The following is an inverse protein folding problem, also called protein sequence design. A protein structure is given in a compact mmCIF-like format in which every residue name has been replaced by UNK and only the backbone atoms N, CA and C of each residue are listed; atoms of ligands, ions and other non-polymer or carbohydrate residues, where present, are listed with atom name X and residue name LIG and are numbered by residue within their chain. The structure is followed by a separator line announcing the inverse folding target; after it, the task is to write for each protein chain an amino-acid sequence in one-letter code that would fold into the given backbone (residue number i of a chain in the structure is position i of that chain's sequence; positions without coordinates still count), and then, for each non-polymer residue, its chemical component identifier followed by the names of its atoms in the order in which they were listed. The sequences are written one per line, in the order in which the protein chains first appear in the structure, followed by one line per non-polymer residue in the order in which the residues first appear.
data_IF_199561209479
#
_entry.id   IF_199561209479
#
_cell.length_a   1.000
_cell.length_b   1.000
_cell.length_c   1.000
_cell.angle_alpha   90.00
_cell.angle_beta   90.00
_cell.angle_gamma   90.00
#
_symmetry.space_group_name_H-M   'P 1'
#
loop_
_entity.id
_entity.type
_entity.pdbx_description
1 polymer ?
#
# COMPACT_ATOMS: atom_id res chain seq x y z
N UNK A 1 13.89 -17.91 18.21
CA UNK A 1 13.33 -16.74 17.69
C UNK A 1 14.33 -15.79 16.80
N UNK A 2 14.77 -16.51 15.14
CA UNK A 2 15.83 -15.53 15.23
C UNK A 2 15.75 -13.54 15.00
N UNK A 3 16.76 -13.04 14.93
CA UNK A 3 16.43 -11.59 15.74
C UNK A 3 16.18 -10.58 14.36
N UNK A 4 15.40 -10.99 13.14
CA UNK A 4 15.11 -10.28 12.08
C UNK A 4 14.12 -9.40 12.26
N UNK A 5 12.88 -9.28 13.39
CA UNK A 5 12.00 -8.88 13.20
C UNK A 5 11.26 -7.95 14.72
N UNK A 6 12.07 -6.56 14.73
CA UNK A 6 11.93 -5.51 15.79
C UNK A 6 10.64 -5.40 16.05
N UNK A 7 10.21 -5.73 16.98
CA UNK A 7 8.47 -5.71 17.01
C UNK A 7 8.62 -4.24 18.10
N UNK A 8 8.25 -3.38 18.28
CA UNK A 8 7.19 -2.04 18.96
C UNK A 8 5.60 -2.03 19.18
N UNK A 9 5.36 -2.04 20.27
CA UNK A 9 3.78 -2.23 20.73
C UNK A 9 3.51 -1.09 21.18
N UNK A 10 2.22 -0.38 20.85
CA UNK A 10 2.48 1.00 21.28
C UNK A 10 0.46 0.92 21.68
N UNK A 11 0.02 0.93 22.96
CA UNK A 11 -0.96 0.67 23.79
C UNK A 11 -1.12 0.00 24.16
N UNK A 12 -1.99 -1.05 24.76
CA UNK A 12 -2.19 -2.45 25.87
C UNK A 12 -3.02 -3.50 24.40
N UNK A 13 -2.45 -3.25 23.82
CA UNK A 13 -2.25 -4.74 22.74
C UNK A 13 -2.33 -6.37 23.43
N UNK A 14 -3.26 -7.24 23.57
CA UNK A 14 -3.06 -8.29 23.96
C UNK A 14 -1.90 -8.89 23.19
N UNK A 15 -1.36 -9.62 24.15
CA UNK A 15 0.52 -10.21 23.38
C UNK A 15 -0.17 -11.51 22.70
N UNK A 16 -1.01 -12.31 22.97
CA UNK A 16 -1.69 -13.07 22.26
C UNK A 16 -1.92 -12.73 20.99
N UNK A 17 -2.86 -11.44 20.31
CA UNK A 17 -2.62 -10.65 19.19
C UNK A 17 -1.33 -10.44 18.44
N UNK A 18 -0.58 -10.18 19.22
CA UNK A 18 1.03 -9.32 18.96
C UNK A 18 1.67 -10.74 18.57
N UNK A 19 1.94 -11.93 19.06
CA UNK A 19 2.14 -13.50 18.42
C UNK A 19 1.85 -14.00 17.18
N UNK A 20 0.36 -13.81 16.95
CA UNK A 20 -0.15 -14.38 15.76
C UNK A 20 0.41 -13.40 14.60
N UNK A 21 -0.07 -11.52 14.87
CA UNK A 21 1.06 -11.50 13.69
C UNK A 21 1.86 -11.51 13.39
N UNK A 22 3.36 -11.56 14.56
CA UNK A 22 4.76 -12.01 14.13
C UNK A 22 4.77 -13.63 13.42
N UNK A 23 4.03 -14.41 13.77
CA UNK A 23 4.07 -15.67 13.19
C UNK A 23 3.83 -15.57 11.33
N UNK A 24 2.38 -14.97 11.35
CA UNK A 24 1.74 -14.62 10.07
C UNK A 24 3.22 -14.03 8.89
N UNK A 25 3.56 -12.78 9.81
CA UNK A 25 4.69 -11.98 8.82
C UNK A 25 5.74 -13.58 8.77
N UNK A 26 6.13 -13.85 9.61
CA UNK A 26 7.41 -14.71 9.29
C UNK A 26 6.69 -16.02 8.69
N UNK A 27 5.47 -16.68 8.40
CA UNK A 27 5.17 -17.53 7.59
C UNK A 27 4.96 -16.63 6.06
N UNK A 28 4.86 -15.34 5.66
CA UNK A 28 5.23 -14.99 4.73
C UNK A 28 6.23 -14.79 4.05
N UNK A 29 6.84 -14.51 4.81
CA UNK A 29 8.60 -14.79 4.12
C UNK A 29 9.02 -15.86 4.28
N UNK A 30 8.71 -17.10 4.61
CA UNK A 30 9.07 -18.22 4.10
C UNK A 30 8.57 -18.68 3.19
N UNK A 31 6.97 -18.59 2.94
CA UNK A 31 6.45 -19.29 1.57
C UNK A 31 7.22 -18.41 0.48
N UNK A 32 7.48 -16.72 0.31
CA UNK A 32 8.27 -16.70 -0.39
C UNK A 32 9.92 -17.00 -1.01
N UNK A 33 10.61 -17.67 0.06
CA UNK A 33 12.11 -18.03 0.25
C UNK A 33 13.07 -17.18 0.53
N UNK A 34 12.17 -16.39 1.04
CA UNK A 34 13.03 -14.62 1.27
C UNK A 34 13.30 -14.35 2.84
N UNK A 35 14.62 -14.87 3.00
CA UNK A 35 15.51 -14.72 4.26
C UNK A 35 14.88 -12.91 4.54
N UNK A 36 14.07 -12.17 5.59
CA UNK A 36 13.72 -10.93 6.18
C UNK A 36 15.27 -10.03 6.15
N UNK A 37 15.29 -9.54 5.62
CA UNK A 37 16.65 -8.01 6.31
C UNK A 37 15.42 -7.40 7.18
N UNK A 38 16.18 -6.71 8.50
CA UNK A 38 15.96 -6.11 9.37
C UNK A 38 14.17 -5.46 9.24
N UNK A 39 13.22 -5.89 9.99
CA UNK A 39 11.80 -5.61 9.68
C UNK A 39 11.67 -5.12 10.83
N UNK A 40 10.99 -3.76 10.96
CA UNK A 40 10.37 -2.87 12.23
C UNK A 40 9.08 -3.30 12.03
N UNK A 41 8.41 -3.95 13.06
CA UNK A 41 6.79 -4.09 13.24
C UNK A 41 6.28 -3.61 14.06
N UNK A 42 5.59 -2.53 13.56
CA UNK A 42 5.07 -1.14 14.95
C UNK A 42 3.66 -1.77 14.75
N UNK A 43 3.13 -2.44 16.12
CA UNK A 43 1.66 -2.79 16.22
C UNK A 43 0.90 -1.26 17.17
N UNK A 44 -0.16 -1.33 16.77
CA UNK A 44 -0.92 -0.04 17.80
C UNK A 44 -2.09 -0.48 18.03
N UNK A 45 -2.79 -0.53 19.27
CA UNK A 45 -4.28 -0.72 19.38
C UNK A 45 -5.21 0.32 19.00
N UNK A 46 -5.12 1.52 18.51
CA UNK A 46 -5.87 2.35 18.07
C UNK A 46 -4.97 3.52 17.72
N UNK A 47 -5.83 4.46 16.42
CA UNK A 47 -6.06 5.31 15.76
C UNK A 47 -5.49 6.44 16.48
N UNK A 48 -5.68 6.96 17.73
CA UNK A 48 -5.07 7.63 18.74
C UNK A 48 -3.07 7.29 19.44
N UNK A 49 -3.08 6.13 19.05
CA UNK A 49 -2.05 5.51 19.43
C UNK A 49 -0.92 5.25 18.41
N UNK A 50 -1.30 5.61 17.13
CA UNK A 50 -0.64 5.80 15.93
C UNK A 50 -0.37 7.22 15.68
N UNK A 51 -1.58 8.46 16.28
CA UNK A 51 -1.17 9.82 16.09
C UNK A 51 -0.02 10.36 17.28
N UNK A 52 -0.59 9.65 18.46
CA UNK A 52 0.80 9.89 19.27
C UNK A 52 1.98 9.68 19.16
N UNK A 53 1.93 8.24 18.73
CA UNK A 53 3.55 7.90 17.83
C UNK A 53 4.21 9.11 17.38
N UNK A 54 3.12 9.37 15.96
CA UNK A 54 3.81 10.28 15.28
C UNK A 54 4.11 11.69 15.81
N UNK A 55 3.61 12.32 16.68
CA UNK A 55 3.68 13.28 17.73
C UNK A 55 4.90 13.17 18.73
N UNK A 56 5.18 12.00 19.12
CA UNK A 56 6.08 11.68 20.48
C UNK A 56 7.73 11.45 18.84
N UNK A 57 7.61 10.90 17.85
CA UNK A 57 8.64 11.10 17.14
C UNK A 57 8.95 12.07 16.34
N UNK A 58 7.92 13.00 16.04
CA UNK A 58 7.92 14.46 15.38
C UNK A 58 8.82 15.35 16.45
N UNK A 59 8.29 15.32 17.80
CA UNK A 59 9.51 16.05 18.68
C UNK A 59 10.61 15.46 18.84
N UNK A 60 11.04 14.28 18.67
CA UNK A 60 12.40 12.87 19.18
C UNK A 60 13.11 14.25 17.80
N UNK A 61 12.62 14.17 16.94
CA UNK A 61 12.97 14.69 15.12
C UNK A 61 13.69 15.94 15.73
N UNK A 62 12.73 16.79 15.92
CA UNK A 62 12.40 17.97 16.32
C UNK A 62 13.56 18.46 16.81
N UNK A 63 13.62 18.10 18.66
CA UNK A 63 14.73 18.20 19.19
C UNK A 63 16.03 17.72 18.91
N UNK A 64 16.40 16.70 18.22
CA UNK A 64 17.40 16.17 17.50
C UNK A 64 17.75 16.95 16.07
N UNK A 65 17.52 17.75 15.26
CA UNK A 65 17.67 17.79 14.15
C UNK A 65 17.11 19.50 13.68
N UNK A 66 16.22 19.84 14.78
CA UNK A 66 15.63 21.48 14.17
C UNK A 66 15.02 21.56 13.58
N UNK A 67 14.33 20.29 13.05
CA UNK A 67 13.09 20.15 12.17
C UNK A 67 11.76 19.67 12.62
N UNK A 68 10.95 20.47 11.98
CA UNK A 68 9.62 19.72 11.98
C UNK A 68 9.45 18.68 11.03
N UNK A 69 8.62 17.69 11.23
CA UNK A 69 8.27 16.88 10.19
C UNK A 69 6.15 17.64 10.22
N UNK A 70 6.24 18.12 9.40
CA UNK A 70 4.85 18.33 9.19
C UNK A 70 4.08 17.31 8.53
N UNK A 71 3.24 16.99 8.62
CA UNK A 71 2.34 16.47 8.08
C UNK A 71 2.09 17.08 7.02
N UNK A 72 2.12 15.77 5.90
CA UNK A 72 1.76 16.29 4.12
C UNK A 72 1.11 17.43 3.83
N UNK A 73 1.28 18.55 4.12
CA UNK A 73 0.51 19.66 4.16
C UNK A 73 -0.22 19.70 2.88
N UNK A 74 -1.13 19.39 2.04
CA UNK A 74 -1.48 19.83 0.56
C UNK A 74 -0.55 20.39 -0.38
N UNK A 75 -0.21 21.64 -0.25
CA UNK A 75 0.86 22.93 -0.52
C UNK A 75 2.23 22.51 0.00
N UNK A 76 2.58 21.22 0.54
CA UNK A 76 4.16 21.45 0.83
C UNK A 76 4.77 20.62 -0.50
N UNK A 77 6.29 21.48 -0.37
CA UNK A 77 7.52 21.38 -1.37
C UNK A 77 7.31 19.28 -1.42
N UNK A 78 6.86 18.50 -0.25
CA UNK A 78 6.94 17.39 -0.25
C UNK A 78 5.87 16.82 -0.67
N UNK A 79 4.75 17.57 -0.87
CA UNK A 79 3.27 17.15 -1.50
C UNK A 79 3.39 17.66 -2.66
N UNK A 80 4.06 17.98 -3.26
CA UNK A 80 4.67 18.81 -4.87
C UNK A 80 5.55 17.89 -5.75
N UNK A 81 6.56 17.53 -4.98
CA UNK A 81 7.31 16.46 -4.95
C UNK A 81 7.10 14.90 -5.68
N UNK A 82 5.87 14.75 -4.60
CA UNK A 82 4.58 13.33 -4.65
C UNK A 82 4.07 13.35 -5.60
N UNK A 83 3.61 14.74 -5.97
CA UNK A 83 2.87 14.81 -7.37
C UNK A 83 3.60 14.17 -8.14
N UNK A 84 4.35 14.84 -8.52
CA UNK A 84 5.27 15.05 -9.81
C UNK A 84 6.45 13.21 -9.86
N UNK A 85 6.17 12.79 -8.78
CA UNK A 85 6.53 11.51 -9.22
C UNK A 85 5.49 10.34 -9.38
N UNK A 86 4.52 10.32 -9.05
CA UNK A 86 3.16 10.23 -9.23
C UNK A 86 2.88 10.38 -10.75
N UNK A 87 2.96 11.95 -11.52
CA UNK A 87 2.71 11.68 -12.51
C UNK A 87 3.98 11.11 -13.85
N UNK A 88 5.28 11.19 -13.00
CA UNK A 88 5.84 9.92 -14.17
C UNK A 88 5.27 8.62 -14.31
N UNK A 89 5.01 7.86 -12.94
CA UNK A 89 4.61 6.73 -12.71
C UNK A 89 3.86 6.00 -13.26
N UNK A 90 2.12 7.40 -13.54
CA UNK A 90 0.99 7.05 -13.85
C UNK A 90 1.24 6.98 -15.49
N UNK A 91 1.75 7.73 -15.81
CA UNK A 91 1.61 8.27 -17.24
C UNK A 91 2.34 6.44 -17.94
N UNK A 92 1.14 6.23 -18.78
CA UNK A 92 1.47 5.10 -19.25
C UNK A 92 1.75 5.11 -20.99
N UNK A 93 2.87 4.68 -20.98
CA UNK A 93 3.65 4.79 -22.42
C UNK A 93 2.71 4.05 -23.45
N UNK A 94 3.03 4.10 -25.24
CA UNK A 94 2.43 3.68 -26.04
C UNK A 94 2.91 2.08 -25.76
N UNK A 95 4.32 1.84 -25.29
CA UNK A 95 4.81 0.55 -25.57
C UNK A 95 3.96 -0.33 -24.32
N UNK A 96 3.46 -0.11 -22.97
CA UNK A 96 2.51 0.10 -22.08
C UNK A 96 1.32 -0.65 -22.57
N UNK A 97 0.95 0.18 -22.93
CA UNK A 97 -0.31 -0.38 -23.58
C UNK A 97 -0.63 -1.18 -24.87
N UNK A 98 0.47 -1.35 -25.60
CA UNK A 98 0.20 -3.10 -26.51
C UNK A 98 0.52 -3.99 -25.90
N UNK A 99 1.44 -3.76 -24.23
CA UNK A 99 1.76 -5.17 -23.58
C UNK A 99 0.67 -5.30 -23.14
N UNK A 100 -0.47 -4.46 -22.43
CA UNK A 100 -2.08 -4.58 -21.72
C UNK A 100 -2.51 -5.48 -22.69
N UNK A 101 -2.68 -4.96 -23.76
CA UNK A 101 -3.65 -5.63 -25.25
C UNK A 101 -3.23 -6.94 -25.37
N UNK A 102 -1.77 -7.73 -24.98
CA UNK A 102 -1.48 -8.93 -25.16
C UNK A 102 -1.79 -9.46 -24.11
N UNK A 103 -1.59 -9.10 -23.04
CA UNK A 103 -1.78 -9.76 -21.56
C UNK A 103 -3.21 -10.26 -21.30
N UNK A 104 -4.01 -9.51 -21.82
CA UNK A 104 -5.42 -10.11 -21.54
C UNK A 104 -5.74 -11.57 -21.54
N UNK A 105 -5.05 -12.47 -22.60
CA UNK A 105 -5.03 -13.64 -22.59
C UNK A 105 -3.67 -14.25 -22.01
N UNK A 106 -2.74 -13.55 -21.43
CA UNK A 106 -1.62 -14.54 -20.91
C UNK A 106 -1.99 -14.26 -19.38
N UNK A 107 -2.50 -14.91 -18.75
CA UNK A 107 -2.33 -14.85 -17.33
C UNK A 107 -1.17 -14.55 -16.34
N UNK A 108 -0.17 -14.93 -16.36
CA UNK A 108 1.02 -15.09 -16.29
C UNK A 108 1.50 -13.54 -16.30
N UNK A 109 1.23 -12.83 -17.70
CA UNK A 109 1.54 -11.40 -18.03
C UNK A 109 0.76 -10.54 -17.16
N UNK A 110 -0.71 -10.85 -17.09
CA UNK A 110 -1.83 -10.19 -16.52
C UNK A 110 -1.95 -9.67 -14.93
N UNK A 111 -1.41 -10.89 -14.65
CA UNK A 111 -1.24 -11.32 -12.79
C UNK A 111 -0.06 -9.86 -12.41
N UNK A 112 1.06 -10.06 -13.07
CA UNK A 112 2.11 -9.12 -13.02
C UNK A 112 2.52 -7.55 -13.45
N UNK A 113 0.90 -7.11 -14.27
CA UNK A 113 0.66 -5.99 -14.82
C UNK A 113 -0.38 -5.10 -13.64
N UNK A 114 -1.12 -6.42 -13.31
CA UNK A 114 -2.31 -6.16 -12.48
C UNK A 114 -1.72 -5.53 -11.11
N UNK A 115 -0.55 -6.30 -10.73
CA UNK A 115 0.07 -6.21 -9.29
C UNK A 115 1.33 -4.60 -9.22
N UNK A 116 1.55 -4.36 -10.54
CA UNK A 116 2.62 -3.38 -11.01
C UNK A 116 1.88 -2.09 -10.69
N UNK A 117 0.39 -2.10 -11.50
CA UNK A 117 -1.02 -0.79 -11.15
C UNK A 117 -1.38 -1.14 -9.97
N UNK A 118 -1.46 -1.82 -9.06
CA UNK A 118 -2.28 -1.66 -7.76
C UNK A 118 -1.51 -1.32 -7.06
N UNK A 119 -0.01 -1.14 -7.22
CA UNK A 119 0.88 -1.04 -5.92
C UNK A 119 1.10 1.01 -6.55
N UNK A 120 1.07 1.29 -7.73
CA UNK A 120 1.46 2.25 -7.92
C UNK A 120 -0.17 3.48 -7.60
N UNK A 121 -1.24 2.65 -7.71
CA UNK A 121 -2.73 3.31 -7.83
C UNK A 121 -2.62 3.48 -6.12
N UNK A 122 -2.23 2.28 -5.63
CA UNK A 122 -2.77 2.25 -3.67
C UNK A 122 -1.36 3.44 -3.47
N UNK A 123 -0.64 3.92 -4.01
CA UNK A 123 0.35 5.02 -3.49
C UNK A 123 -0.02 6.14 -3.55
N UNK A 124 -1.05 6.58 -4.69
CA UNK A 124 -1.38 7.65 -5.44
C UNK A 124 -2.26 7.91 -4.25
N UNK A 125 -3.23 7.30 -4.34
CA UNK A 125 -5.19 7.20 -3.61
C UNK A 125 -4.90 8.44 -2.47
N UNK A 126 -3.69 8.14 -1.50
CA UNK A 126 -4.39 8.47 -0.50
C UNK A 126 -3.75 10.70 -0.73
N UNK A 127 -2.76 10.65 -1.75
CA UNK A 127 -2.34 11.95 -2.21
C UNK A 127 -3.68 12.78 -3.01
N UNK A 128 -4.57 12.28 -3.79
CA UNK A 128 -5.38 12.19 -4.55
C UNK A 128 -6.67 12.70 -3.74
N UNK A 129 -6.57 11.76 -2.92
CA UNK A 129 -7.78 12.26 -1.58
C UNK A 129 -7.40 13.26 -0.47
N UNK A 130 -6.48 13.81 -0.47
CA UNK A 130 -5.82 14.93 0.29
C UNK A 130 -5.58 16.56 -0.63
N UNK A 131 -5.32 15.81 -2.05
CA UNK A 131 -5.46 17.22 -2.56
C UNK A 131 -6.60 17.89 -4.16
N UNK A 132 -6.45 16.81 -4.25
CA UNK A 132 -7.85 16.66 -5.44
C UNK A 132 -7.22 17.25 -6.85
N UNK A 133 -6.06 16.83 -6.78
CA UNK A 133 -5.28 17.25 -7.70
C UNK A 133 -6.05 16.47 -9.14
N UNK A 134 -6.07 17.25 -9.74
CA UNK A 134 -6.99 16.96 -11.38
C UNK A 134 -5.93 16.18 -12.15
N UNK A 135 -5.26 16.65 -12.32
CA UNK A 135 -4.25 15.91 -13.62
C UNK A 135 -3.75 14.46 -12.72
N UNK A 136 -3.11 14.08 -11.02
CA UNK A 136 -3.48 13.18 -10.57
C UNK A 136 -4.70 12.17 -11.18
N UNK A 137 -5.76 12.91 -11.01
CA UNK A 137 -7.19 11.99 -10.88
C UNK A 137 -7.60 11.38 -12.40
N UNK A 138 -7.23 12.20 -13.48
CA UNK A 138 -7.24 11.81 -15.06
C UNK A 138 -6.08 10.29 -15.36
N UNK A 139 -4.74 10.99 -14.62
CA UNK A 139 -3.94 9.77 -14.95
C UNK A 139 -4.34 8.24 -14.06
N UNK A 140 -4.90 8.57 -12.78
CA UNK A 140 -5.02 7.38 -12.32
C UNK A 140 -6.85 7.02 -12.79
N UNK A 141 -7.33 7.54 -13.01
CA UNK A 141 -8.95 7.04 -14.49
C UNK A 141 -8.07 5.86 -15.89
N UNK A 142 -7.41 6.91 -16.05
CA UNK A 142 -6.22 6.51 -17.32
C UNK A 142 -6.03 4.79 -17.21
N UNK A 143 -4.89 4.83 -15.96
CA UNK A 143 -4.59 3.84 -15.63
C UNK A 143 -5.63 2.13 -15.14
N UNK A 144 -6.48 2.79 -14.49
CA UNK A 144 -7.91 2.06 -14.23
C UNK A 144 -8.61 1.42 -15.66
N UNK A 145 -8.21 2.09 -16.75
CA UNK A 145 -9.28 2.24 -17.75
C UNK A 145 -8.25 0.96 -18.70
N UNK A 146 -7.15 0.54 -18.54
CA UNK A 146 -6.07 -0.56 -18.99
C UNK A 146 -6.66 -1.74 -18.00
N UNK A 147 -7.13 -2.26 -17.10
CA UNK A 147 -7.89 -3.13 -16.61
C UNK A 147 -8.50 -3.82 -17.39
N UNK A 148 -8.27 -4.93 -17.38
CA UNK A 148 -9.74 -5.58 -18.65
C UNK A 148 -10.73 -5.96 -17.70
N UNK A 149 -12.37 -5.78 -18.19
CA UNK A 149 -12.99 -5.37 -17.71
C UNK A 149 -13.67 -6.47 -16.72
N UNK A 150 -13.44 -7.83 -17.11
CA UNK A 150 -13.62 -9.02 -16.90
C UNK A 150 -12.76 -9.03 -15.42
N UNK A 151 -11.78 -8.31 -15.28
CA UNK A 151 -11.08 -8.57 -14.06
C UNK A 151 -11.22 -7.20 -12.77
N UNK A 152 -11.56 -6.19 -13.96
CA UNK A 152 -11.49 -4.77 -13.29
C UNK A 152 -12.96 -4.34 -11.91
N UNK A 153 -13.93 -5.25 -12.08
CA UNK A 153 -14.83 -5.19 -10.69
C UNK A 153 -13.70 -5.99 -9.07
N UNK A 154 -12.98 -7.05 -9.40
CA UNK A 154 -11.76 -7.46 -8.64
C UNK A 154 -11.48 -6.28 -7.70
N UNK A 155 -10.48 -5.74 -8.86
CA UNK A 155 -9.18 -4.97 -8.99
C UNK A 155 -9.94 -4.05 -8.17
N UNK A 156 -11.18 -3.35 -8.26
CA UNK A 156 -11.92 -2.34 -7.92
C UNK A 156 -11.98 -2.56 -6.52
N UNK A 157 -12.65 -3.66 -5.96
CA UNK A 157 -12.93 -3.64 -4.83
C UNK A 157 -11.64 -4.01 -3.85
N UNK A 158 -10.73 -4.71 -4.34
CA UNK A 158 -9.02 -4.07 -3.41
C UNK A 158 -8.62 -3.22 -3.82
N UNK A 159 -9.02 -1.91 -4.17
CA UNK A 159 -8.74 -0.43 -4.32
C UNK A 159 -9.91 0.19 -3.31
N UNK A 160 -10.96 0.05 -3.42
CA UNK A 160 -11.57 0.18 -2.10
C UNK A 160 -11.18 0.48 -0.61
N UNK A 161 -11.01 -1.05 -0.46
CA UNK A 161 -10.60 -1.66 0.92
C UNK A 161 -8.99 -0.48 1.48
N UNK A 162 -8.64 -0.34 0.50
CA UNK A 162 -7.40 0.48 0.74
C UNK A 162 -8.03 2.05 1.53
N UNK A 163 -8.89 2.43 0.93
CA UNK A 163 -9.42 3.87 1.94
C UNK A 163 -10.10 3.66 3.00
N UNK A 164 -10.06 2.30 3.48
CA UNK A 164 -10.63 1.85 4.38
C UNK A 164 -9.57 1.64 5.39
N UNK A 165 -8.27 1.41 5.25
CA UNK A 165 -7.31 1.14 6.09
C UNK A 165 -7.01 1.99 7.62
N UNK A 166 -7.84 3.08 7.45
CA UNK A 166 -8.08 4.36 8.66
C UNK A 166 -8.35 3.95 9.51
N UNK A 167 -9.71 2.83 9.63
CA UNK A 167 -10.38 2.62 10.55
C UNK A 167 -9.73 1.32 11.68
N UNK A 168 -9.61 0.32 10.60
CA UNK A 168 -8.90 -1.26 11.22
C UNK A 168 -8.12 -1.37 10.17
N UNK A 169 -6.57 -1.02 10.03
CA UNK A 169 -5.75 -1.66 9.27
C UNK A 169 -5.03 -2.79 9.29
N UNK A 170 -5.16 -3.58 9.99
CA UNK A 170 -4.96 -4.88 10.10
C UNK A 170 -6.51 -6.20 9.37
N UNK A 171 -7.35 -5.85 9.95
CA UNK A 171 -8.33 -6.25 9.20
C UNK A 171 -8.34 -5.99 7.99
N UNK A 172 -8.25 -4.60 7.38
CA UNK A 172 -8.36 -4.27 5.91
C UNK A 172 -7.04 -4.95 5.09
N UNK A 173 -5.79 -4.86 5.89
CA UNK A 173 -4.41 -5.66 4.92
C UNK A 173 -5.19 -7.21 4.63
N UNK A 174 -5.50 -7.78 5.60
CA UNK A 174 -5.94 -9.18 5.52
C UNK A 174 -7.19 -9.31 4.31
N UNK A 175 -8.69 -8.35 4.40
CA UNK A 175 -9.56 -8.75 3.58
C UNK A 175 -8.50 -8.12 2.36
N UNK A 176 -7.55 -7.85 2.26
CA UNK A 176 -6.86 -7.13 0.60
C UNK A 176 -6.23 -8.15 0.22
N UNK A 177 -5.10 -9.12 1.12
CA UNK A 177 -4.96 -10.05 0.23
C UNK A 177 -6.09 -11.42 0.41
N UNK A 178 -7.21 -11.31 1.16
CA UNK A 178 -7.92 -12.52 0.36
C UNK A 178 -8.62 -12.06 -0.59
N UNK A 179 -8.94 -10.83 -1.17
CA UNK A 179 -9.11 -10.82 -2.58
C UNK A 179 -7.89 -10.64 -3.59
N UNK A 180 -6.40 -10.40 -3.15
CA UNK A 180 -5.88 -10.76 -4.13
C UNK A 180 -5.97 -12.25 -4.23
N UNK A 181 -6.12 -13.02 -3.55
CA UNK A 181 -5.77 -14.61 -3.46
C UNK A 181 -7.01 -15.20 -4.51
N UNK A 182 -8.42 -14.79 -4.34
CA UNK A 182 -10.09 -14.83 -5.07
C UNK A 182 -9.30 -14.04 -6.36
N UNK A 183 -9.35 -13.06 -6.63
CA UNK A 183 -8.67 -12.83 -8.35
C UNK A 183 -7.66 -13.46 -8.67
N UNK A 184 -6.13 -14.25 -8.05
CA UNK A 184 -5.31 -14.84 -8.21
C UNK A 184 -5.76 -16.36 -8.89
N UNK A 185 -6.83 -16.69 -7.72
CA UNK A 185 -7.47 -17.91 -7.82
C UNK A 185 -8.35 -17.86 -9.56
N UNK A 186 -9.41 -16.52 -9.42
CA UNK A 186 -10.27 -16.42 -10.82
C UNK A 186 -9.78 -16.61 -12.06
N UNK A 187 -7.81 -15.85 -12.20
CA UNK A 187 -7.35 -15.84 -12.96
C UNK A 187 -6.27 -17.23 -13.88
N UNK A 188 -6.68 -18.29 -12.17
CA UNK A 188 -5.88 -19.85 -12.75
C UNK A 188 -7.20 -20.50 -13.45
N UNK A 189 -7.00 -21.50 -14.30
CA UNK A 189 -7.68 -22.31 -15.47
C UNK A 189 -8.47 -22.87 -14.66
#
# INVERSE_FOLDING_TARGET
MKENLYVVVKGNVPQEKVRAIVAEISECYEKLGVEPEFCEVLIFRSRYDVDRFIEEENELVYSRLGVRISGIAPDSSVTHCQKKLYWYHLRVKPEEKRVWEKAVNEINVLALLLMDVFKVLSGVTPLIEATKDAVLTALYEENLNLIPEHVKKHFQRMLNKLRELGEDTLENIFNMADELYELLIYLLP
#
